data_IF_973599902502
#
_entry.id   IF_973599902502
#
_cell.length_a   1.000
_cell.length_b   1.000
_cell.length_c   1.000
_cell.angle_alpha   90.00
_cell.angle_beta   90.00
_cell.angle_gamma   90.00
#
_symmetry.space_group_name_H-M   'P 1'
#
loop_
_entity.id
_entity.type
_entity.pdbx_description
1 polymer ?
#
# COMPACT_ATOMS: atom_id res chain seq x y z
N UNK A 1 3.16 -12.77 -5.54
CA UNK A 1 1.53 -13.14 -5.29
C UNK A 1 1.41 -12.15 -6.13
N UNK A 2 1.15 -12.70 -7.56
CA UNK A 2 0.42 -11.65 -8.64
C UNK A 2 -1.30 -11.18 -7.90
N UNK A 3 -1.30 -9.68 -7.97
CA UNK A 3 -2.24 -9.22 -7.36
C UNK A 3 -3.62 -9.30 -7.89
N UNK A 4 -4.34 -10.52 -7.44
CA UNK A 4 -5.66 -11.01 -8.04
C UNK A 4 -6.09 -10.75 -9.47
N UNK A 5 -6.72 -11.49 -10.54
CA UNK A 5 -7.28 -11.26 -11.57
C UNK A 5 -8.06 -10.04 -12.00
N UNK A 6 -8.30 -9.90 -12.73
CA UNK A 6 -8.90 -8.76 -13.96
C UNK A 6 -10.22 -8.65 -13.42
N UNK A 7 -11.11 -8.07 -12.34
CA UNK A 7 -12.33 -8.32 -12.29
C UNK A 7 -12.68 -6.79 -12.19
N UNK A 8 -13.67 -6.28 -13.22
CA UNK A 8 -13.77 -4.96 -13.44
C UNK A 8 -14.23 -4.29 -12.72
N UNK A 9 -14.47 -4.42 -11.28
CA UNK A 9 -14.79 -4.16 -10.00
C UNK A 9 -13.90 -3.11 -9.62
N UNK A 10 -12.66 -3.15 -9.25
CA UNK A 10 -11.51 -2.47 -8.62
C UNK A 10 -11.51 -1.51 -9.32
N UNK A 11 -11.74 -0.59 -9.13
CA UNK A 11 -11.46 0.90 -9.45
C UNK A 11 -9.92 0.77 -9.00
N UNK A 12 -9.35 2.04 -9.91
CA UNK A 12 -7.68 2.31 -10.03
C UNK A 12 -6.71 1.39 -10.78
N UNK A 13 -5.29 2.53 -11.09
CA UNK A 13 -4.60 1.95 -12.06
C UNK A 13 -4.19 0.39 -11.43
N UNK A 14 -3.72 -0.74 -12.91
CA UNK A 14 -3.14 -1.80 -12.21
C UNK A 14 -1.14 -1.05 -11.78
N UNK A 15 -1.33 -1.63 -10.27
CA UNK A 15 0.52 -0.80 -9.95
C UNK A 15 1.48 -2.12 -11.03
N UNK A 16 2.73 -1.58 -10.92
CA UNK A 16 3.50 -2.02 -11.82
C UNK A 16 3.99 -3.44 -10.94
N UNK A 17 4.38 -4.23 -12.03
CA UNK A 17 5.00 -5.58 -10.88
C UNK A 17 6.00 -5.63 -10.26
N UNK A 18 6.74 -4.38 -9.93
CA UNK A 18 7.56 -4.22 -8.98
C UNK A 18 7.00 -3.62 -7.23
N UNK A 19 5.25 -3.37 -7.31
CA UNK A 19 4.80 -3.35 -6.58
C UNK A 19 3.86 -4.40 -5.50
N UNK A 20 4.29 -4.89 -4.39
CA UNK A 20 3.26 -6.15 -3.62
C UNK A 20 3.06 -5.69 -2.12
N UNK A 21 1.83 -6.19 -2.06
CA UNK A 21 1.00 -6.12 -0.85
C UNK A 21 1.36 -7.12 0.00
N UNK A 22 1.59 -6.52 1.15
CA UNK A 22 0.81 -7.93 2.62
C UNK A 22 0.32 -7.14 3.38
N UNK A 23 -1.02 -8.49 3.73
CA UNK A 23 -2.04 -7.85 4.82
C UNK A 23 -1.74 -8.97 6.20
N UNK A 24 -1.85 -8.03 6.55
CA UNK A 24 -2.22 -8.25 8.34
C UNK A 24 -2.94 -7.65 9.13
N UNK A 25 -3.64 -8.34 10.37
CA UNK A 25 -4.64 -7.90 11.36
C UNK A 25 -3.42 -7.41 12.69
N UNK A 26 -3.88 -6.43 13.13
CA UNK A 26 -3.08 -6.30 14.48
C UNK A 26 -3.95 -5.24 15.36
N UNK A 27 -3.59 -5.58 16.87
CA UNK A 27 -4.88 -5.24 17.48
C UNK A 27 -5.91 -6.19 18.59
N UNK A 28 -6.86 -5.97 19.77
CA UNK A 28 -6.97 -7.15 20.05
C UNK A 28 -8.85 -6.51 20.03
N UNK A 29 -9.97 -7.29 20.48
CA UNK A 29 -11.23 -7.00 20.11
C UNK A 29 -12.00 -5.82 19.41
N UNK A 30 -12.20 -4.82 20.01
CA UNK A 30 -12.90 -3.63 19.75
C UNK A 30 -12.34 -2.80 18.43
N UNK A 31 -10.30 -2.83 19.05
CA UNK A 31 -9.40 -2.26 18.72
C UNK A 31 -8.55 -2.79 17.09
N UNK A 32 -9.03 -4.37 16.98
CA UNK A 32 -8.41 -4.57 15.85
C UNK A 32 -8.87 -3.98 14.46
N UNK A 33 -7.60 -3.64 13.34
CA UNK A 33 -7.57 -3.37 12.46
C UNK A 33 -6.81 -3.94 11.52
N UNK A 34 -6.76 -4.31 10.18
CA UNK A 34 -6.66 -4.85 8.85
C UNK A 34 -5.28 -3.69 8.45
N UNK A 35 -4.26 -3.68 7.90
CA UNK A 35 -3.65 -2.98 7.79
C UNK A 35 -2.70 -3.68 6.27
N UNK A 36 -2.12 -2.90 5.31
CA UNK A 36 -1.31 -3.44 4.20
C UNK A 36 -0.24 -2.72 4.04
N UNK A 37 0.99 -3.30 3.95
CA UNK A 37 2.55 -3.67 4.12
C UNK A 37 2.96 -3.18 2.28
N UNK A 38 3.18 -1.70 1.86
CA UNK A 38 3.33 -1.87 0.30
C UNK A 38 4.47 -1.68 0.14
N UNK A 39 5.16 -2.32 -0.77
CA UNK A 39 6.30 -2.68 -1.01
C UNK A 39 7.13 -2.37 -2.32
N UNK A 40 8.36 -1.83 -2.73
CA UNK A 40 8.43 -1.72 -3.64
C UNK A 40 9.78 -2.05 -3.97
N UNK A 41 10.00 -2.83 -4.62
CA UNK A 41 11.65 -4.01 -4.64
C UNK A 41 11.86 -4.62 -3.51
N UNK A 42 10.71 -4.99 -2.83
CA UNK A 42 11.12 -5.90 -1.26
C UNK A 42 11.51 -4.51 -0.20
N UNK A 43 11.40 -3.42 -0.51
CA UNK A 43 11.26 -2.61 0.51
C UNK A 43 9.93 -2.34 0.70
N UNK A 44 9.71 -1.95 1.99
CA UNK A 44 8.50 -1.09 2.41
C UNK A 44 8.37 0.12 2.30
N UNK A 45 7.56 0.77 1.71
CA UNK A 45 7.33 2.13 1.37
C UNK A 45 6.34 2.63 1.76
N UNK A 46 5.21 2.27 2.05
CA UNK A 46 4.40 2.68 3.19
C UNK A 46 3.52 1.65 3.66
N UNK A 47 2.61 1.66 4.91
CA UNK A 47 1.55 1.30 5.40
C UNK A 47 -0.01 1.65 5.61
N UNK A 48 -0.68 0.79 4.74
CA UNK A 48 -2.14 1.60 5.01
C UNK A 48 -2.82 0.55 5.89
N UNK A 49 -4.19 1.21 6.47
CA UNK A 49 -4.69 0.92 7.25
C UNK A 49 -6.59 0.92 7.00
N UNK A 50 -6.59 0.36 7.53
CA UNK A 50 -8.74 0.12 7.58
C UNK A 50 -8.94 -0.11 8.71
N UNK A 51 -9.80 0.38 9.83
CA UNK A 51 -10.59 -0.36 10.62
C UNK A 51 -11.56 -0.22 10.41
N UNK A 52 -12.68 -0.98 11.59
CA UNK A 52 -14.10 -1.23 11.59
C UNK A 52 -14.73 -2.23 10.40
N UNK A 53 -14.21 -2.76 9.50
CA UNK A 53 -14.40 -4.03 8.87
C UNK A 53 -14.53 -5.06 9.69
N UNK A 54 -15.65 -5.46 8.83
CA UNK A 54 -16.23 -6.88 9.54
C UNK A 54 -15.32 -8.54 8.97
N UNK A 55 -15.21 -8.18 7.84
CA UNK A 55 -14.05 -9.44 7.19
C UNK A 55 -13.03 -9.20 6.85
N UNK A 56 -11.97 -10.14 6.60
CA UNK A 56 -11.04 -10.16 6.44
C UNK A 56 -10.76 -9.90 4.70
N UNK A 57 -11.63 -10.32 4.00
CA UNK A 57 -12.06 -10.21 2.70
C UNK A 57 -12.41 -8.64 2.42
N UNK A 58 -13.70 -8.23 3.21
CA UNK A 58 -13.78 -7.27 2.94
C UNK A 58 -12.31 -5.80 3.21
N UNK A 59 -12.15 -5.91 4.00
CA UNK A 59 -10.22 -5.54 4.33
C UNK A 59 -9.83 -5.64 3.29
N UNK A 60 -9.48 -7.13 2.59
CA UNK A 60 -8.45 -7.06 1.77
C UNK A 60 -8.80 -6.08 -0.02
N UNK A 61 -10.14 -6.01 0.00
CA UNK A 61 -10.55 -5.43 -1.11
C UNK A 61 -10.24 -4.01 -0.75
N UNK A 62 -10.70 -3.23 0.13
CA UNK A 62 -10.60 -1.60 0.62
C UNK A 62 -9.22 -1.38 0.48
N UNK A 63 -7.96 -2.33 1.33
CA UNK A 63 -6.92 -1.96 1.10
C UNK A 63 -6.01 -1.79 -0.26
N UNK A 64 -6.30 -3.00 -1.23
CA UNK A 64 -6.23 -2.88 -2.53
C UNK A 64 -6.71 -1.90 -3.14
N UNK A 65 -8.28 -1.66 -3.24
CA UNK A 65 -8.18 -0.28 -3.78
C UNK A 65 -7.64 0.89 -3.20
N UNK A 66 -7.67 1.03 -1.81
CA UNK A 66 -6.31 2.23 -1.29
C UNK A 66 -5.07 2.30 -2.07
N UNK A 67 -4.30 0.57 -1.93
CA UNK A 67 -2.99 0.63 -2.69
C UNK A 67 -3.06 0.75 -3.85
N UNK A 68 -4.01 0.72 -4.89
CA UNK A 68 -3.52 1.12 -6.25
C UNK A 68 -3.88 2.67 -6.30
N UNK A 69 -4.45 4.01 -5.73
CA UNK A 69 -5.23 4.87 -5.37
C UNK A 69 -3.60 5.64 -5.11
N UNK A 70 -2.97 4.80 -3.94
CA UNK A 70 -1.67 5.62 -3.22
C UNK A 70 -0.53 5.10 -3.66
N UNK A 71 -0.48 4.22 -4.30
CA UNK A 71 0.67 3.87 -5.53
C UNK A 71 0.50 5.05 -6.54
N UNK A 72 -0.28 5.02 -7.12
CA UNK A 72 -0.87 5.87 -8.72
C UNK A 72 -0.47 7.64 -7.96
N UNK A 73 -0.60 8.06 -7.19
CA UNK A 73 -0.52 9.10 -6.69
C UNK A 73 1.20 9.37 -6.09
N UNK A 74 1.78 8.22 -5.67
CA UNK A 74 2.88 7.94 -5.09
C UNK A 74 4.18 8.10 -6.60
N UNK A 75 3.69 7.67 -7.68
CA UNK A 75 4.53 7.42 -8.76
C UNK A 75 4.16 8.66 -9.84
N UNK A 76 3.30 9.66 -9.41
CA UNK A 76 2.51 10.78 -9.91
C UNK A 76 3.31 12.15 -9.06
N UNK A 77 4.06 11.67 -8.29
CA UNK A 77 4.71 13.42 -7.37
C UNK A 77 6.28 13.69 -7.73
N UNK A 78 6.12 14.35 -8.35
CA UNK A 78 7.44 15.44 -8.68
C UNK A 78 8.51 14.87 -7.76
N UNK A 79 9.65 14.08 -8.01
CA UNK A 79 10.54 13.61 -7.50
C UNK A 79 11.17 14.82 -6.85
N UNK A 80 11.28 15.77 -5.68
CA UNK A 80 12.26 16.99 -5.48
C UNK A 80 13.54 16.46 -5.32
N UNK A 81 14.39 15.79 -6.14
CA UNK A 81 15.62 15.80 -5.69
C UNK A 81 16.03 14.28 -4.72
N UNK A 82 17.27 14.58 -4.55
CA UNK A 82 17.81 13.59 -3.46
C UNK A 82 17.83 14.04 -1.84
N UNK A 83 17.11 13.75 -1.24
CA UNK A 83 17.13 13.80 0.18
C UNK A 83 18.41 13.40 1.02
N UNK A 84 19.47 13.68 -0.08
CA UNK A 84 20.86 13.32 0.96
C UNK A 84 20.82 14.51 1.97
N UNK A 85 21.01 14.42 3.07
CA UNK A 85 21.69 14.97 3.71
C UNK A 85 23.10 15.10 3.52
N UNK A 86 23.52 15.79 2.48
CA UNK A 86 24.94 15.71 1.86
C UNK A 86 25.81 16.71 2.99
N UNK A 87 26.65 15.88 3.88
CA UNK A 87 27.25 16.34 5.18
C UNK A 87 27.68 17.39 4.12
N UNK A 88 27.93 18.60 4.56
CA UNK A 88 29.04 19.76 4.13
C UNK A 88 30.28 19.73 4.66
N UNK A 89 31.09 18.62 3.71
CA UNK A 89 33.10 18.48 3.64
C UNK A 89 33.26 19.91 3.77
N UNK A 90 33.76 20.03 5.13
CA UNK A 90 34.55 21.45 5.78
C UNK A 90 36.31 21.03 5.26
#
# INVERSE_FOLDING_TARGET
>A
MNLYPPDETVSGPLAPADWTMAVGLEGQGDGAFYFADIQRARKNVCRLVVAGVKSEDEARRLLAVKARHWIDDYLSRPHSGTTAFDPLDR
#
